data_IF_776942602255
#
_entry.id   IF_776942602255
#
_cell.length_a   1.000
_cell.length_b   1.000
_cell.length_c   1.000
_cell.angle_alpha   90.00
_cell.angle_beta   90.00
_cell.angle_gamma   90.00
#
_symmetry.space_group_name_H-M   'P 1'
#
loop_
_entity.id
_entity.type
_entity.pdbx_description
1 polymer ?
#
# COMPACT_ATOMS: atom_id res chain seq x y z
N UNK A 1 17.21 -4.82 -6.33
CA UNK A 1 16.80 -4.06 -7.80
C UNK A 1 17.49 -2.65 -7.36
N UNK A 2 16.94 -2.04 -6.05
CA UNK A 2 17.36 -0.53 -5.97
C UNK A 2 19.29 -0.48 -6.12
N UNK A 3 20.04 -1.23 -5.49
CA UNK A 3 21.35 -1.44 -5.36
C UNK A 3 21.94 -1.64 -7.09
N UNK A 4 20.92 -2.38 -8.26
CA UNK A 4 21.02 -2.50 -9.09
C UNK A 4 21.35 -2.28 -10.52
N UNK A 5 20.16 -0.88 -10.03
CA UNK A 5 19.65 0.02 -11.25
C UNK A 5 19.79 1.63 -11.47
N UNK A 6 20.42 2.48 -11.56
CA UNK A 6 20.54 3.61 -11.34
C UNK A 6 18.96 4.76 -11.11
N UNK A 7 18.16 4.37 -12.39
CA UNK A 7 17.11 4.69 -12.26
C UNK A 7 16.07 4.43 -11.02
N UNK A 8 16.43 3.83 -9.50
CA UNK A 8 15.67 4.40 -8.63
C UNK A 8 17.32 5.21 -7.65
N UNK A 9 16.45 6.75 -8.24
CA UNK A 9 17.23 7.76 -7.73
C UNK A 9 16.18 8.45 -6.11
N UNK A 10 17.04 9.21 -5.96
CA UNK A 10 16.49 9.89 -5.13
C UNK A 10 15.33 10.60 -5.22
N UNK A 11 15.30 11.18 -6.61
CA UNK A 11 14.37 11.47 -6.75
C UNK A 11 12.88 10.57 -6.65
N UNK A 12 12.83 9.55 -7.29
CA UNK A 12 12.00 8.42 -7.20
C UNK A 12 11.99 7.82 -5.85
N UNK A 13 13.14 7.81 -5.04
CA UNK A 13 13.31 6.74 -3.74
C UNK A 13 12.44 7.87 -2.58
N UNK A 14 12.08 9.06 -2.51
CA UNK A 14 12.52 10.26 -1.74
C UNK A 14 13.10 10.44 -1.15
N UNK A 15 14.51 9.83 -0.90
CA UNK A 15 15.86 9.49 0.33
C UNK A 15 16.51 9.35 -0.44
N UNK A 16 18.02 9.78 0.02
CA UNK A 16 19.67 8.99 -0.78
C UNK A 16 19.18 7.80 -0.86
N UNK A 17 19.77 7.25 -1.55
CA UNK A 17 19.59 5.84 -2.14
C UNK A 17 20.35 4.57 -0.30
N UNK A 18 21.23 5.12 -0.33
CA UNK A 18 21.58 4.48 0.57
C UNK A 18 20.87 4.22 1.65
N UNK A 19 20.11 5.42 2.28
CA UNK A 19 19.26 5.69 2.89
C UNK A 19 18.22 5.04 3.23
N UNK A 20 17.58 4.92 2.11
CA UNK A 20 16.72 4.22 1.24
C UNK A 20 16.69 2.76 1.72
N UNK A 21 17.88 2.03 1.19
CA UNK A 21 18.22 0.62 1.31
C UNK A 21 18.13 0.36 2.71
N UNK A 22 18.64 1.33 3.76
CA UNK A 22 18.94 0.56 5.21
C UNK A 22 16.90 0.96 5.87
N UNK A 23 16.33 1.92 5.46
CA UNK A 23 14.83 2.04 5.93
C UNK A 23 14.53 0.94 5.25
N UNK A 24 14.08 0.24 4.12
CA UNK A 24 13.18 -0.66 3.42
C UNK A 24 13.79 -1.90 4.13
N UNK A 25 15.17 -1.90 4.27
CA UNK A 25 15.74 -3.58 4.89
C UNK A 25 15.27 -4.22 6.40
N UNK A 26 14.94 -2.82 7.18
CA UNK A 26 14.20 -2.67 8.70
C UNK A 26 13.00 -4.00 8.37
N UNK A 27 12.47 -4.51 9.60
CA UNK A 27 11.12 -5.22 9.59
C UNK A 27 10.70 -4.84 9.90
N UNK A 28 10.22 -3.35 10.52
CA UNK A 28 9.39 -2.57 11.20
C UNK A 28 8.80 -1.62 10.36
N UNK A 29 9.41 -1.46 9.14
CA UNK A 29 9.17 -0.36 7.77
C UNK A 29 8.31 -1.05 7.00
N UNK A 30 7.23 -0.49 6.34
CA UNK A 30 6.44 -0.57 5.45
C UNK A 30 6.82 -0.33 4.34
N UNK A 31 6.87 -1.13 3.16
CA UNK A 31 7.24 -1.45 1.66
C UNK A 31 5.70 -0.31 1.35
N UNK A 32 6.02 0.29 -0.15
CA UNK A 32 4.34 1.15 -0.96
C UNK A 32 4.70 1.35 -2.24
N UNK A 33 3.86 2.33 -2.62
CA UNK A 33 4.19 2.14 -4.14
C UNK A 33 6.17 2.19 -5.03
N UNK A 34 6.88 2.22 -4.48
CA UNK A 34 8.23 2.32 -4.72
C UNK A 34 9.02 0.71 -4.61
N UNK A 35 8.24 -0.21 -3.40
CA UNK A 35 8.73 -1.49 -3.82
C UNK A 35 7.34 -2.24 -4.51
N UNK A 36 6.53 -1.74 -5.05
CA UNK A 36 5.07 -1.97 -6.31
C UNK A 36 5.64 -2.35 -7.27
N UNK A 37 6.32 -0.54 -7.85
CA UNK A 37 7.10 -0.63 -8.80
C UNK A 37 8.39 -1.27 -9.35
N UNK A 38 8.97 -1.53 -8.19
CA UNK A 38 10.68 -2.48 -8.24
C UNK A 38 9.98 -4.16 -8.49
N UNK A 39 8.65 -4.34 -7.96
CA UNK A 39 8.61 -6.14 -8.11
C UNK A 39 7.68 -5.94 -9.27
N UNK A 40 6.55 -4.71 -9.81
CA UNK A 40 6.36 -5.03 -11.35
C UNK A 40 7.37 -4.96 -12.37
N UNK A 41 8.38 -4.75 -12.52
CA UNK A 41 9.75 -4.40 -12.98
C UNK A 41 10.31 -5.70 -12.83
N UNK A 42 10.88 -6.27 -11.64
CA UNK A 42 11.46 -7.31 -11.31
C UNK A 42 11.17 -8.71 -11.76
N UNK A 43 9.56 -8.59 -11.82
CA UNK A 43 9.18 -9.70 -12.38
C UNK A 43 8.15 -10.05 -13.42
N UNK A 44 8.47 -8.70 -14.22
CA UNK A 44 7.68 -8.84 -15.69
C UNK A 44 6.21 -8.69 -15.52
N UNK A 45 5.85 -8.41 -14.67
CA UNK A 45 3.98 -8.70 -14.47
C UNK A 45 3.14 -7.25 -13.66
N UNK A 46 2.49 -6.96 -13.94
CA UNK A 46 1.30 -6.03 -13.50
C UNK A 46 1.25 -6.20 -12.21
N UNK A 47 1.01 -5.47 -11.71
CA UNK A 47 0.73 -5.50 -10.06
C UNK A 47 -0.89 -3.95 -9.76
N UNK A 48 -1.77 -4.52 -10.13
CA UNK A 48 -3.20 -3.52 -9.43
C UNK A 48 -3.27 -3.73 -8.41
N UNK A 49 -3.18 -2.23 -7.80
CA UNK A 49 -3.89 -2.00 -6.48
C UNK A 49 -5.24 -1.65 -5.85
N UNK A 50 -6.11 -2.14 -5.74
CA UNK A 50 -7.91 -1.55 -5.49
C UNK A 50 -7.66 -1.59 -4.40
N UNK A 51 -7.83 -0.11 -3.89
CA UNK A 51 -8.15 0.79 -2.82
C UNK A 51 -9.42 0.26 -2.59
N UNK A 52 -9.66 -0.01 -1.16
CA UNK A 52 -11.31 0.06 -0.73
C UNK A 52 -12.12 1.21 -0.40
N UNK A 53 -11.47 1.78 0.54
CA UNK A 53 -11.73 3.29 0.91
C UNK A 53 -12.88 4.01 -0.58
N UNK A 54 -11.79 4.07 -1.95
CA UNK A 54 -12.73 4.50 -2.92
C UNK A 54 -12.80 3.91 -4.30
N UNK A 55 -11.85 2.60 -4.45
CA UNK A 55 -12.39 1.71 -5.67
C UNK A 55 -11.49 2.36 -6.38
N UNK A 56 -10.57 3.23 -5.93
CA UNK A 56 -9.42 3.64 -7.51
C UNK A 56 -8.59 2.06 -7.33
N UNK A 57 -8.02 1.89 -9.04
CA UNK A 57 -7.06 1.21 -8.77
C UNK A 57 -6.33 1.51 -9.53
N UNK A 58 -4.71 1.30 -9.01
CA UNK A 58 -3.39 1.88 -9.27
C UNK A 58 -2.30 0.76 -9.93
N UNK A 59 -2.51 0.77 -11.04
CA UNK A 59 -1.74 -0.62 -11.83
C UNK A 59 -0.03 0.04 -12.35
N UNK A 60 0.48 -0.46 -11.41
CA UNK A 60 2.32 -1.02 -11.22
C UNK A 60 2.77 -1.88 -12.97
N UNK A 61 3.34 -1.15 -13.23
CA UNK A 61 3.57 -1.81 -14.64
C UNK A 61 3.18 -1.28 -15.91
N UNK A 62 1.74 -0.63 -15.78
CA UNK A 62 1.27 -0.36 -17.14
C UNK A 62 1.63 -0.11 -18.00
N UNK A 63 1.45 -0.43 -19.62
CA UNK A 63 2.20 0.37 -20.61
C UNK A 63 3.84 -0.83 -20.59
N UNK A 64 3.96 -1.21 -19.87
CA UNK A 64 5.30 -2.20 -20.31
C UNK A 64 5.34 -2.92 -20.95
N UNK A 65 3.88 -3.71 -21.35
CA UNK A 65 3.76 -5.06 -22.40
C UNK A 65 4.04 -6.10 -21.51
N UNK A 66 3.73 -6.14 -20.21
CA UNK A 66 3.62 -7.36 -19.35
C UNK A 66 2.43 -7.85 -19.57
N UNK A 67 2.46 -9.21 -19.96
CA UNK A 67 1.60 -10.61 -20.59
C UNK A 67 0.58 -11.01 -19.19
N UNK A 68 0.64 -10.55 -17.86
CA UNK A 68 0.18 -10.96 -16.60
C UNK A 68 0.18 -10.10 -15.43
N UNK A 69 -0.90 -10.11 -14.45
CA UNK A 69 -1.02 -8.88 -13.45
C UNK A 69 -1.61 -9.97 -12.22
N UNK A 70 -1.18 -9.32 -10.99
CA UNK A 70 -1.64 -9.68 -9.84
C UNK A 70 -2.52 -8.87 -9.37
N UNK A 71 -3.45 -8.85 -8.40
CA UNK A 71 -4.24 -7.90 -7.65
C UNK A 71 -4.03 -8.18 -6.48
N UNK A 72 -3.70 -6.78 -5.58
CA UNK A 72 -3.90 -6.73 -4.33
C UNK A 72 -4.90 -5.84 -4.12
N UNK A 73 -5.79 -6.19 -2.71
CA UNK A 73 -6.34 -4.92 -2.29
C UNK A 73 -5.94 -4.44 -0.99
N UNK A 74 -6.47 -3.06 -0.93
CA UNK A 74 -5.55 -2.32 -0.13
C UNK A 74 -6.58 -1.38 0.78
N UNK A 75 -6.31 -1.93 2.23
CA UNK A 75 -7.73 -1.40 3.14
C UNK A 75 -7.34 0.09 3.58
N UNK A 76 -6.21 0.99 3.29
CA UNK A 76 -5.38 1.99 4.06
C UNK A 76 -4.58 1.39 4.56
N UNK A 77 -4.37 0.43 5.31
CA UNK A 77 -2.98 0.04 6.00
C UNK A 77 -2.26 -1.26 6.02
N UNK A 78 -2.87 -2.32 5.09
CA UNK A 78 -2.79 -3.82 4.78
C UNK A 78 -2.85 -3.67 3.29
N UNK A 79 -2.10 -4.69 2.78
CA UNK A 79 -2.44 -5.20 1.20
C UNK A 79 -2.58 -6.47 2.04
N UNK A 80 -4.03 -7.47 0.86
CA UNK A 80 -4.28 -8.89 0.90
C UNK A 80 -4.28 -8.52 -0.61
N UNK A 81 -3.59 -10.20 -1.10
CA UNK A 81 -3.29 -10.52 -2.16
C UNK A 81 -5.29 -11.07 -2.73
N UNK A 82 -5.12 -10.82 -4.00
CA UNK A 82 -6.35 -11.35 -4.12
C UNK A 82 -6.12 -12.40 -5.13
N UNK A 83 -6.92 -13.48 -5.41
CA UNK A 83 -7.01 -14.96 -5.95
C UNK A 83 -8.31 -14.50 -6.55
N UNK A 84 -8.15 -15.62 -7.82
CA UNK A 84 -9.01 -15.81 -8.97
C UNK A 84 -9.58 -16.97 -9.39
N UNK A 85 -10.46 -17.90 -8.40
CA UNK A 85 -9.92 -19.00 -8.12
C UNK A 85 -8.86 -19.46 -7.09
N UNK A 86 -8.32 -20.22 -8.46
CA UNK A 86 -7.20 -20.76 -7.81
C UNK A 86 -5.86 -20.12 -8.45
N UNK A 87 -5.99 -19.23 -9.10
CA UNK A 87 -5.04 -18.23 -9.36
C UNK A 87 -4.49 -17.10 -8.49
N UNK A 88 -3.22 -16.95 -8.91
CA UNK A 88 -2.80 -15.71 -8.25
C UNK A 88 -2.73 -14.42 -9.28
N UNK A 89 -2.65 -14.67 -10.31
CA UNK A 89 -1.54 -14.04 -11.56
C UNK A 89 -2.96 -14.07 -12.63
N UNK A 90 -3.53 -13.39 -13.48
CA UNK A 90 -4.32 -13.35 -14.32
C UNK A 90 -3.57 -13.14 -15.94
N UNK A 91 -3.82 -13.51 -17.20
CA UNK A 91 -3.65 -13.02 -18.44
C UNK A 91 -4.12 -11.80 -18.55
N UNK A 92 -3.41 -11.30 -20.03
CA UNK A 92 -3.63 -10.30 -20.45
C UNK A 92 -5.57 -10.05 -21.13
N UNK A 93 -5.48 -11.18 -21.37
CA UNK A 93 -6.88 -11.35 -22.00
C UNK A 93 -7.81 -11.18 -20.89
N UNK A 94 -7.77 -11.36 -19.58
CA UNK A 94 -8.83 -11.49 -18.62
C UNK A 94 -8.34 -10.29 -17.72
N UNK A 95 -7.65 -8.77 -17.85
CA UNK A 95 -7.36 -7.86 -17.04
C UNK A 95 -8.57 -7.42 -16.96
N UNK A 96 -9.52 -7.16 -17.85
CA UNK A 96 -10.88 -6.49 -17.68
C UNK A 96 -11.87 -7.35 -17.00
N UNK A 97 -12.03 -8.62 -17.08
CA UNK A 97 -12.90 -9.34 -16.06
C UNK A 97 -12.44 -9.16 -14.93
N UNK A 98 -11.02 -9.55 -14.58
CA UNK A 98 -10.33 -9.46 -13.28
C UNK A 98 -10.89 -8.13 -12.48
N UNK A 99 -10.26 -6.78 -13.08
CA UNK A 99 -10.53 -5.54 -12.80
C UNK A 99 -12.03 -5.16 -12.22
N UNK A 100 -12.85 -5.41 -12.86
CA UNK A 100 -14.65 -6.03 -12.68
C UNK A 100 -14.69 -6.20 -11.56
N UNK A 101 -14.38 -7.39 -11.25
CA UNK A 101 -14.46 -8.19 -9.63
C UNK A 101 -13.63 -8.12 -8.51
N UNK A 102 -12.48 -7.32 -9.16
CA UNK A 102 -11.52 -6.56 -8.11
C UNK A 102 -12.47 -5.24 -7.42
N UNK A 103 -13.21 -4.76 -8.05
CA UNK A 103 -13.77 -4.00 -8.06
C UNK A 103 -15.14 -4.05 -7.16
N UNK A 104 -15.59 -4.78 -7.57
CA UNK A 104 -16.63 -5.38 -6.59
C UNK A 104 -16.19 -5.96 -5.30
N UNK A 105 -15.23 -6.54 -5.38
CA UNK A 105 -14.88 -7.06 -3.82
C UNK A 105 -14.25 -5.87 -3.35
N UNK A 106 -13.77 -4.88 -3.54
CA UNK A 106 -13.45 -3.67 -3.11
C UNK A 106 -14.60 -2.86 -2.20
N UNK A 107 -15.57 -2.96 -3.40
CA UNK A 107 -17.01 -2.50 -2.95
C UNK A 107 -18.03 -2.99 -1.82
N UNK A 108 -17.99 -3.92 -2.11
CA UNK A 108 -17.92 -5.60 -0.79
C UNK A 108 -17.73 -4.68 0.25
N UNK A 109 -16.19 -4.94 0.39
CA UNK A 109 -15.02 -4.78 1.77
C UNK A 109 -15.46 -3.40 2.15
N UNK A 110 -15.69 -2.63 1.40
CA UNK A 110 -16.36 -1.10 2.13
C UNK A 110 -17.47 -1.20 2.72
N UNK A 111 -18.36 -1.40 1.84
CA UNK A 111 -19.81 -1.69 2.32
C UNK A 111 -19.52 -2.74 4.05
N UNK A 112 -18.79 -4.10 4.23
CA UNK A 112 -18.79 -4.30 5.45
C UNK A 112 -17.53 -3.55 6.17
N UNK A 113 -17.25 -1.87 6.32
CA UNK A 113 -16.09 -1.53 7.13
C UNK A 113 -14.91 -1.74 7.00
N UNK A 114 -14.52 -2.87 6.01
CA UNK A 114 -13.29 -3.49 5.97
C UNK A 114 -11.89 -2.44 5.29
N UNK A 115 -11.65 -1.26 5.62
CA UNK A 115 -10.91 -0.17 5.39
C UNK A 115 -10.45 0.54 6.81
N UNK A 116 -9.48 1.60 6.80
CA UNK A 116 -8.92 2.57 7.81
C UNK A 116 -8.64 3.42 7.03
N UNK A 117 -9.34 4.78 7.45
CA UNK A 117 -9.66 6.21 6.73
C UNK A 117 -8.32 6.67 8.09
N UNK A 118 -7.28 6.72 7.19
CA UNK A 118 -5.58 7.50 7.66
C UNK A 118 -6.60 9.05 8.34
N UNK A 119 -7.14 9.53 7.39
CA UNK A 119 -7.26 11.00 7.62
C UNK A 119 -8.12 11.29 8.70
N UNK A 120 -9.26 10.24 9.10
CA UNK A 120 -10.18 9.94 9.86
C UNK A 120 -10.41 9.45 11.07
N UNK A 121 -9.44 8.61 10.82
CA UNK A 121 -9.69 7.50 12.08
C UNK A 121 -8.67 8.09 13.63
N UNK A 122 -9.56 7.67 14.62
CA UNK A 122 -8.91 8.27 15.73
C UNK A 122 -8.16 7.47 16.36
N UNK A 123 -7.05 7.84 17.27
CA UNK A 123 -5.82 7.47 17.70
C UNK A 123 -5.63 7.60 19.21
N UNK A 124 -5.60 7.00 20.29
CA UNK A 124 -5.75 7.26 21.83
C UNK A 124 -3.62 7.01 22.08
N UNK A 125 -3.45 8.24 21.97
CA UNK A 125 -1.53 8.00 23.03
C UNK A 125 -2.11 7.36 24.14
N UNK A 126 -1.22 6.09 24.29
CA UNK A 126 -1.35 5.29 25.58
C UNK A 126 -0.81 5.99 26.77
N UNK A 127 0.01 7.24 26.75
CA UNK A 127 1.16 8.16 27.67
C UNK A 127 0.27 9.03 28.33
N UNK A 128 -0.25 10.18 27.40
CA UNK A 128 -1.21 11.33 27.99
C UNK A 128 -2.42 10.83 28.00
N UNK A 129 -3.00 10.52 27.15
CA UNK A 129 -4.75 10.26 26.83
C UNK A 129 -5.15 11.28 25.49
N UNK A 130 -4.23 11.55 24.97
CA UNK A 130 -4.45 12.90 23.66
C UNK A 130 -5.27 11.71 22.61
N UNK A 131 -6.16 11.89 22.08
CA UNK A 131 -6.84 11.95 21.04
C UNK A 131 -7.03 12.58 19.72
N UNK A 132 -5.94 11.59 19.00
CA UNK A 132 -5.80 12.34 17.30
C UNK A 132 -6.73 11.85 16.48
N UNK A 133 -7.27 13.02 15.48
CA UNK A 133 -7.82 12.68 14.71
C UNK A 133 -6.72 12.45 12.92
N UNK A 134 -6.78 11.34 12.79
CA UNK A 134 -6.07 11.53 11.42
C UNK A 134 -4.77 10.69 11.50
N UNK A 135 -4.02 9.81 10.80
CA UNK A 135 -2.39 10.02 11.05
C UNK A 135 -1.69 11.21 11.06
N UNK A 136 -1.87 12.32 10.28
CA UNK A 136 -1.16 13.33 10.53
C UNK A 136 -1.35 14.35 11.79
N UNK A 137 -2.40 14.07 12.68
CA UNK A 137 -2.40 14.53 14.25
C UNK A 137 -1.52 13.77 15.18
N UNK A 138 -1.44 12.24 14.90
CA UNK A 138 -0.95 11.50 15.15
C UNK A 138 0.75 11.62 15.54
N UNK A 139 1.12 11.46 14.13
CA UNK A 139 2.96 11.52 13.84
C UNK A 139 2.92 13.32 14.45
N UNK A 140 1.87 14.12 14.22
CA UNK A 140 2.59 16.01 15.05
C UNK A 140 2.41 15.54 16.75
N UNK A 141 1.59 14.76 17.01
CA UNK A 141 1.63 14.73 18.77
C UNK A 141 3.07 13.74 19.07
N UNK A 142 2.98 12.61 18.19
CA UNK A 142 4.59 12.12 18.58
C UNK A 142 5.73 12.87 18.53
N UNK A 143 5.86 13.88 17.24
CA UNK A 143 6.76 14.59 17.07
C UNK A 143 7.25 15.27 18.05
N UNK A 144 6.34 16.02 18.74
CA UNK A 144 6.30 17.34 19.63
C UNK A 144 6.23 16.84 20.80
N UNK A 145 5.97 15.48 21.60
CA UNK A 145 6.22 15.26 22.66
C UNK A 145 6.81 13.82 23.22
N UNK A 146 7.20 12.95 21.92
CA UNK A 146 7.91 11.96 22.03
C UNK A 146 7.09 10.86 22.42
N UNK A 147 6.19 10.70 22.72
CA UNK A 147 4.87 9.64 22.95
C UNK A 147 4.84 8.88 21.31
N UNK A 148 5.04 7.99 21.16
CA UNK A 148 4.59 7.19 20.22
C UNK A 148 4.38 5.87 20.05
N UNK A 149 3.57 5.43 21.27
CA UNK A 149 1.88 4.78 21.61
C UNK A 149 1.13 4.88 21.49
N UNK A 150 -0.04 4.55 20.39
CA UNK A 150 -0.90 5.02 19.82
C UNK A 150 -1.98 3.24 20.01
N UNK A 151 -3.49 3.53 20.41
CA UNK A 151 -4.14 2.51 20.09
C UNK A 151 -5.49 3.13 19.35
N UNK A 152 -6.19 2.32 19.20
CA UNK A 152 -8.06 2.84 19.00
C UNK A 152 -8.63 2.58 20.56
N UNK A 153 -9.14 4.40 20.26
CA UNK A 153 -9.86 4.68 21.38
C UNK A 153 -11.07 3.60 22.02
N UNK A 154 -10.52 3.21 23.30
CA UNK A 154 -11.63 2.39 23.95
C UNK A 154 -12.96 2.99 24.37
#
# INVERSE_FOLDING_TARGET
AVRAAPSWDEATLGKPRGEYIEFIGSPIRWGGPVELAIFAATYGAEIAVVQVQNGRSDVYGEGRGYGRRVYLLHSGIHFDAISFGTQRAVSQEEFSSADAAAQRLAAERKASGGFVDQDTMRLRCKICGFIAVGDLEARAHAGGTGHKEFAAPS
#
